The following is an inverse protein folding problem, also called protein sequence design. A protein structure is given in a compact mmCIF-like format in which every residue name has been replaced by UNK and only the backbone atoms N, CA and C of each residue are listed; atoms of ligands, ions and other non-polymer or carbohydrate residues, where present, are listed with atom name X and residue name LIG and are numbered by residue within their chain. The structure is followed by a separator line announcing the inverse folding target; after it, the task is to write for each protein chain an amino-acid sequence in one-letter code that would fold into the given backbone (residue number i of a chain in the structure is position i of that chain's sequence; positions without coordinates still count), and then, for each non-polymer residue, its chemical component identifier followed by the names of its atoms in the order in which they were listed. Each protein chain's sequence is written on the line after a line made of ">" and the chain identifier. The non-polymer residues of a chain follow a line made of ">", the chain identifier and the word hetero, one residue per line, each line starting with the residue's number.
data_IF_951792301421
#
_entry.id   IF_951792301421
#
_cell.length_a   1.000
_cell.length_b   1.000
_cell.length_c   1.000
_cell.angle_alpha   90.00
_cell.angle_beta   90.00
_cell.angle_gamma   90.00
#
_symmetry.space_group_name_H-M   'P 1'
#
loop_
_entity.id
_entity.type
_entity.pdbx_description
1 polymer ?
#
# COMPACT_ATOMS: atom_id res chain seq x y z
N UNK A 1 -21.67 -8.36 -3.01
CA UNK A 1 -20.84 -7.38 -2.62
C UNK A 1 -20.08 -7.68 -3.42
N UNK A 2 -18.98 -6.61 -4.43
CA UNK A 2 -17.83 -6.83 -4.63
C UNK A 2 -17.06 -7.10 -3.13
N UNK A 3 -16.15 -8.34 -2.70
CA UNK A 3 -14.93 -8.41 -1.64
C UNK A 3 -14.18 -7.70 -2.37
N UNK A 4 -13.17 -6.89 -1.52
CA UNK A 4 -12.06 -6.50 -2.17
C UNK A 4 -11.06 -6.67 -0.86
N UNK A 5 -9.52 -7.41 -1.63
CA UNK A 5 -8.46 -7.09 -0.45
C UNK A 5 -7.66 -6.09 -0.61
N UNK A 6 -6.26 -5.84 0.25
CA UNK A 6 -5.83 -4.83 -0.12
C UNK A 6 -4.16 -6.08 0.18
N UNK A 7 -3.09 -5.78 -0.99
CA UNK A 7 -2.09 -6.50 -1.20
C UNK A 7 -0.88 -5.29 -0.25
N UNK A 8 0.28 -5.37 0.11
CA UNK A 8 1.11 -4.71 0.77
C UNK A 8 2.48 -5.31 0.29
N UNK A 9 3.15 -4.36 -0.23
CA UNK A 9 4.39 -4.62 -1.05
C UNK A 9 5.29 -3.71 -0.77
N UNK A 10 5.77 -3.75 0.46
CA UNK A 10 6.80 -3.08 1.18
C UNK A 10 8.23 -3.63 1.01
N UNK A 11 8.85 -2.62 0.52
CA UNK A 11 10.56 -3.26 -0.02
C UNK A 11 11.00 -1.93 0.57
N UNK A 12 12.50 -1.78 0.86
CA UNK A 12 13.61 -1.14 1.12
C UNK A 12 13.52 0.01 0.67
N UNK A 13 12.76 0.56 -0.88
CA UNK A 13 13.12 1.81 -0.93
C UNK A 13 11.58 2.18 -1.00
N UNK A 14 10.58 1.76 -0.97
CA UNK A 14 8.96 2.24 -1.27
C UNK A 14 8.11 0.79 -0.82
N UNK A 15 6.96 1.51 -0.26
CA UNK A 15 5.90 0.77 0.02
C UNK A 15 4.77 0.61 -1.12
N UNK A 16 4.40 -0.24 -1.72
CA UNK A 16 2.86 -0.33 -2.84
C UNK A 16 1.87 -0.78 -1.72
N UNK A 17 0.79 -0.50 -1.75
CA UNK A 17 -0.74 -0.72 -1.79
C UNK A 17 -1.53 -1.05 -2.69
N UNK A 18 -2.04 -2.67 -3.21
CA UNK A 18 -2.59 -2.90 -4.52
C UNK A 18 -4.04 -2.81 -3.92
N UNK A 19 -5.67 -2.26 -4.43
CA UNK A 19 -6.96 -3.12 -3.69
C UNK A 19 -7.13 -4.00 -5.20
N UNK A 20 -7.56 -5.34 -4.59
CA UNK A 20 -7.83 -6.00 -5.47
C UNK A 20 -9.20 -7.04 -5.51
N UNK A 21 -9.97 -6.90 -6.55
CA UNK A 21 -11.39 -8.15 -6.14
C UNK A 21 -10.68 -9.46 -5.78
N UNK A 22 -11.25 -10.10 -4.66
CA UNK A 22 -10.62 -10.55 -3.86
C UNK A 22 -11.04 -11.99 -5.04
N UNK A 23 -11.75 -12.48 -5.29
CA UNK A 23 -12.31 -13.65 -6.02
C UNK A 23 -11.72 -13.60 -7.50
N UNK A 24 -11.61 -12.57 -8.81
CA UNK A 24 -11.11 -12.43 -9.46
C UNK A 24 -9.70 -12.10 -9.93
N UNK A 25 -9.27 -11.45 -8.81
CA UNK A 25 -7.79 -10.79 -8.73
C UNK A 25 -7.43 -9.27 -9.68
N UNK A 26 -8.55 -8.74 -10.09
CA UNK A 26 -9.06 -7.37 -10.74
C UNK A 26 -8.26 -6.70 -9.87
N UNK A 27 -7.00 -6.02 -10.80
CA UNK A 27 -6.52 -4.63 -9.77
C UNK A 27 -7.78 -3.81 -9.92
N UNK A 28 -8.12 -2.95 -8.64
CA UNK A 28 -9.49 -1.91 -8.56
C UNK A 28 -8.64 -0.47 -8.47
N UNK A 29 -7.41 -0.81 -7.86
CA UNK A 29 -6.76 0.70 -7.75
C UNK A 29 -5.49 0.47 -6.76
N UNK A 30 -4.35 1.66 -6.74
CA UNK A 30 -3.22 1.36 -6.34
C UNK A 30 -2.61 2.48 -5.28
N UNK A 31 -1.53 2.41 -4.79
CA UNK A 31 -1.20 3.99 -4.10
C UNK A 31 0.47 3.37 -4.09
N UNK A 32 1.53 4.11 -3.83
CA UNK A 32 2.82 3.91 -3.79
C UNK A 32 3.22 5.29 -3.39
N UNK A 33 4.20 5.05 -1.71
CA UNK A 33 4.77 6.37 -1.30
C UNK A 33 6.71 5.58 -1.23
N UNK A 34 7.52 6.61 -1.07
CA UNK A 34 8.69 6.36 -1.44
C UNK A 34 9.60 6.13 0.43
N UNK A 35 9.98 5.21 0.48
CA UNK A 35 11.59 5.24 1.73
C UNK A 35 12.27 5.97 1.63
N UNK A 36 12.90 6.64 2.60
CA UNK A 36 13.89 7.33 2.39
C UNK A 36 15.38 6.49 2.06
N UNK A 37 16.65 6.90 1.47
CA UNK A 37 17.44 6.04 0.79
C UNK A 37 17.92 6.35 2.28
N UNK A 38 18.81 4.78 2.01
CA UNK A 38 19.22 4.38 3.48
C UNK A 38 19.75 2.64 3.42
N UNK A 39 20.71 2.32 3.91
CA UNK A 39 20.93 1.01 4.42
C UNK A 39 20.36 0.28 5.64
N UNK A 40 19.81 1.58 6.62
CA UNK A 40 19.09 1.48 7.67
C UNK A 40 18.11 2.67 7.90
N UNK A 41 17.17 3.05 8.19
CA UNK A 41 15.92 3.96 8.36
C UNK A 41 15.32 4.02 9.71
N UNK A 42 14.53 4.77 10.33
CA UNK A 42 13.88 4.96 11.17
C UNK A 42 12.62 3.85 10.98
N UNK A 43 11.92 2.94 11.67
CA UNK A 43 11.01 2.06 11.18
C UNK A 43 9.47 3.26 11.38
N UNK A 44 9.34 4.45 12.25
CA UNK A 44 8.06 5.49 11.80
C UNK A 44 7.88 5.99 10.65
N UNK A 45 9.41 5.76 9.48
CA UNK A 45 9.66 6.89 8.22
C UNK A 45 8.62 5.55 7.70
N UNK A 46 8.98 4.21 7.71
CA UNK A 46 7.87 3.17 7.05
C UNK A 46 6.21 3.23 6.97
N UNK A 47 6.11 3.27 8.30
CA UNK A 47 4.59 3.59 8.92
C UNK A 47 3.85 4.56 8.42
N UNK A 48 5.02 5.98 8.27
CA UNK A 48 4.45 7.15 7.92
C UNK A 48 4.33 6.90 5.88
N UNK A 49 5.14 6.00 5.07
CA UNK A 49 5.08 5.48 4.02
C UNK A 49 3.50 5.02 3.58
N UNK A 50 3.59 3.98 4.91
CA UNK A 50 2.67 2.89 3.89
C UNK A 50 1.30 3.54 4.83
N UNK A 51 1.16 4.77 5.19
CA UNK A 51 -0.03 5.51 5.43
C UNK A 51 -0.41 6.31 4.20
N UNK A 52 0.30 6.71 3.67
CA UNK A 52 0.64 7.17 2.29
C UNK A 52 0.19 6.91 1.13
N UNK A 53 0.85 5.65 0.91
CA UNK A 53 0.53 4.35 -0.26
C UNK A 53 -1.09 4.68 0.37
N UNK A 54 -1.90 4.55 1.27
CA UNK A 54 -2.86 3.60 1.54
C UNK A 54 -3.90 5.13 1.59
N UNK A 55 -3.65 6.05 1.35
CA UNK A 55 -4.47 7.56 1.07
C UNK A 55 -4.20 7.27 0.14
N UNK A 56 -3.33 7.23 -1.21
CA UNK A 56 -3.18 7.04 -2.36
C UNK A 56 -3.79 6.07 -3.00
N UNK A 57 -3.89 5.35 -2.73
CA UNK A 57 -4.66 4.24 -2.87
C UNK A 57 -6.39 4.09 -2.78
N UNK A 58 -6.78 5.44 -2.16
CA UNK A 58 -7.79 5.75 -2.20
C UNK A 58 -8.42 4.91 -0.76
N UNK A 59 -8.09 4.71 0.34
CA UNK A 59 -8.25 4.16 1.62
C UNK A 59 -8.87 2.99 1.21
N UNK A 60 -8.70 2.51 2.80
CA UNK A 60 -9.53 0.74 3.12
C UNK A 60 -10.55 0.91 3.89
N UNK A 61 -11.62 1.59 3.65
CA UNK A 61 -13.13 1.45 4.20
C UNK A 61 -14.21 0.50 3.50
N UNK A 62 -13.73 0.37 2.26
CA UNK A 62 -14.32 -0.52 1.63
C UNK A 62 -13.70 -1.82 1.49
N UNK A 63 -12.29 -2.27 2.03
CA UNK A 63 -11.93 -3.49 2.23
C UNK A 63 -11.93 -4.20 3.16
#
# INVERSE_FOLDING_TARGET
>A
MVSLVAGVDSSTQSVKVVIRDAHSGVLVREGRAAHPSGTEVDPALWWSALQQAITAAGGLADV
#
